data_IF_713219921984
#
_entry.id   IF_713219921984
#
_cell.length_a   1.000
_cell.length_b   1.000
_cell.length_c   1.000
_cell.angle_alpha   90.00
_cell.angle_beta   90.00
_cell.angle_gamma   90.00
#
_symmetry.space_group_name_H-M   'P 1'
#
loop_
_entity.id
_entity.type
_entity.pdbx_description
1 polymer ?
#
# COMPACT_ATOMS: atom_id res chain seq x y z
N UNK A 1 -10.41 3.90 -2.65
CA UNK A 1 -11.39 3.05 -1.65
C UNK A 1 -12.42 2.36 -2.63
N UNK A 2 -12.48 1.03 -2.43
CA UNK A 2 -13.46 0.09 -3.28
C UNK A 2 -14.77 -0.07 -2.44
N UNK A 3 -14.40 -0.46 -1.01
CA UNK A 3 -15.48 -0.96 -0.14
C UNK A 3 -15.00 -0.31 1.23
N UNK A 4 -16.25 0.13 2.02
CA UNK A 4 -16.50 0.86 2.90
C UNK A 4 -17.55 0.45 4.46
N UNK A 5 -17.23 -0.74 4.88
CA UNK A 5 -18.29 -1.39 5.75
C UNK A 5 -18.12 -0.92 7.35
N UNK A 6 -19.24 -0.43 7.58
CA UNK A 6 -19.53 -0.62 9.27
C UNK A 6 -19.25 -1.54 10.35
N UNK A 7 -19.02 -2.06 10.89
CA UNK A 7 -18.70 -2.97 12.15
C UNK A 7 -19.23 -2.57 13.21
N UNK A 8 -19.38 -3.54 14.24
CA UNK A 8 -19.90 -3.26 15.80
C UNK A 8 -19.24 -2.05 16.08
N UNK A 9 -17.70 -2.26 16.03
CA UNK A 9 -16.73 -1.52 16.82
C UNK A 9 -15.82 -0.73 15.88
N UNK A 10 -15.75 -1.33 14.46
CA UNK A 10 -14.82 -0.52 13.76
C UNK A 10 -15.41 -0.39 12.26
N UNK A 11 -14.84 0.56 11.21
CA UNK A 11 -14.79 0.96 10.11
C UNK A 11 -14.13 0.10 9.46
N UNK A 12 -14.20 -0.40 8.14
CA UNK A 12 -13.23 -1.65 7.45
C UNK A 12 -13.32 -0.83 6.09
N UNK A 13 -11.82 -0.54 5.69
CA UNK A 13 -11.98 0.23 4.48
C UNK A 13 -11.20 -1.16 3.63
N UNK A 14 -11.39 -1.34 2.34
CA UNK A 14 -10.86 -1.73 0.83
C UNK A 14 -10.30 -0.77 0.29
N UNK A 15 -9.44 -1.30 0.19
CA UNK A 15 -8.45 -0.10 -0.81
C UNK A 15 -7.93 -1.02 -2.37
N UNK A 16 -8.16 -0.81 -3.46
CA UNK A 16 -7.49 -1.20 -4.73
C UNK A 16 -6.27 -0.61 -4.67
N UNK A 17 -5.35 -1.10 -5.35
CA UNK A 17 -3.98 -0.98 -5.48
C UNK A 17 -3.17 -1.28 -6.89
N UNK A 18 -2.14 -0.49 -7.74
CA UNK A 18 -1.87 -1.43 -8.41
C UNK A 18 -0.65 -2.20 -7.81
N UNK A 19 -0.24 -3.74 -8.81
CA UNK A 19 0.58 -4.40 -8.46
C UNK A 19 1.90 -3.66 -7.81
N UNK A 20 2.87 -2.50 -8.65
CA UNK A 20 3.33 -2.47 -7.81
C UNK A 20 3.67 -1.97 -6.38
N UNK A 21 2.44 -1.54 -5.95
CA UNK A 21 2.31 -1.31 -4.23
C UNK A 21 2.00 -2.58 -3.55
N UNK A 22 1.46 -3.21 -4.53
CA UNK A 22 0.59 -4.90 -3.75
C UNK A 22 1.70 -6.21 -3.37
N UNK A 23 2.60 -6.00 -4.58
CA UNK A 23 3.91 -6.32 -3.81
C UNK A 23 4.80 -6.07 -2.87
N UNK A 24 3.98 -4.96 -1.94
CA UNK A 24 4.71 -4.73 -0.33
C UNK A 24 3.82 -4.62 0.99
N UNK A 25 2.60 -4.68 -0.05
CA UNK A 25 1.05 -4.86 1.18
C UNK A 25 1.20 -6.78 1.98
N UNK A 26 1.71 -6.59 2.90
CA UNK A 26 1.56 -7.91 3.34
C UNK A 26 1.10 -8.31 4.53
N UNK A 27 0.31 -9.09 4.36
CA UNK A 27 -0.68 -9.68 5.87
C UNK A 27 -0.33 -9.52 7.05
N UNK A 28 -1.03 -8.66 7.91
CA UNK A 28 -0.33 -8.18 9.35
C UNK A 28 0.72 -7.41 9.30
N UNK A 29 0.92 -6.78 7.92
CA UNK A 29 2.17 -5.81 8.20
C UNK A 29 1.19 -4.41 8.39
N UNK A 30 1.94 -3.56 8.30
CA UNK A 30 1.74 -2.11 8.57
C UNK A 30 1.67 -1.44 6.79
N UNK A 31 0.49 -0.54 6.84
CA UNK A 31 0.83 0.44 5.61
C UNK A 31 0.22 1.93 6.20
N UNK A 32 0.57 2.70 5.33
CA UNK A 32 0.15 4.38 5.74
C UNK A 32 -0.72 4.45 4.68
N UNK A 33 -2.19 4.93 5.57
CA UNK A 33 -3.29 5.86 4.25
C UNK A 33 -3.35 7.14 4.68
N UNK A 34 -2.67 8.16 3.59
CA UNK A 34 -2.51 9.26 4.07
C UNK A 34 -1.98 9.77 5.27
N UNK A 35 -0.83 9.22 5.95
CA UNK A 35 -0.55 9.31 6.94
C UNK A 35 -0.94 8.96 8.26
N UNK A 36 -1.76 7.79 8.00
CA UNK A 36 -2.30 7.00 9.09
C UNK A 36 -1.82 5.58 8.96
N UNK A 37 -0.61 5.47 10.03
CA UNK A 37 -0.43 4.15 10.10
C UNK A 37 -1.28 3.00 10.32
N UNK A 38 -1.53 1.91 9.86
CA UNK A 38 -2.87 1.09 9.85
C UNK A 38 -1.86 -0.50 9.57
N UNK A 39 -2.45 -1.01 10.29
CA UNK A 39 -2.24 -2.85 10.20
C UNK A 39 -3.12 -3.41 9.00
N UNK A 40 -2.72 -4.16 8.27
CA UNK A 40 -3.65 -4.87 6.76
C UNK A 40 -4.35 -5.65 7.19
N UNK A 41 -5.43 -6.11 7.45
CA UNK A 41 -6.36 -7.20 8.06
C UNK A 41 -6.48 -8.58 7.12
N UNK A 42 -6.32 -8.12 5.67
CA UNK A 42 -6.87 -8.99 4.27
C UNK A 42 -5.64 -8.16 3.37
N UNK A 43 -5.39 -8.88 2.27
CA UNK A 43 -5.12 -9.15 0.87
C UNK A 43 -5.97 -10.00 0.04
N UNK A 44 -5.41 -9.33 -1.00
CA UNK A 44 -5.83 -9.88 -2.50
C UNK A 44 -4.86 -9.77 -3.23
N UNK A 45 -4.58 -9.75 -4.66
CA UNK A 45 -3.64 -9.41 -5.54
C UNK A 45 -3.83 -8.38 -5.97
N UNK A 46 -5.04 -8.02 -6.14
CA UNK A 46 -5.09 -6.22 -6.53
C UNK A 46 -5.57 -5.21 -5.19
N UNK A 47 -6.05 -5.80 -3.94
CA UNK A 47 -6.14 -4.98 -2.75
C UNK A 47 -5.94 -5.21 -1.68
N UNK A 48 -6.36 -4.82 -0.89
CA UNK A 48 -6.51 -5.20 1.37
C UNK A 48 -7.34 -4.00 1.52
N UNK A 49 -7.17 -4.71 2.87
CA UNK A 49 -8.50 -3.84 3.70
C UNK A 49 -7.91 -3.79 5.47
N UNK A 50 -7.83 -2.73 5.77
CA UNK A 50 -8.35 -1.99 7.47
C UNK A 50 -9.01 -1.89 8.29
N UNK A 51 -8.94 -2.19 9.15
CA UNK A 51 -10.08 -1.56 10.29
C UNK A 51 -9.34 -0.52 10.90
N UNK A 52 -10.28 0.47 11.05
CA UNK A 52 -9.90 1.60 12.21
C UNK A 52 -11.01 1.86 13.24
N UNK A 53 -10.89 2.23 14.01
CA UNK A 53 -11.53 2.53 15.61
C UNK A 53 -12.57 3.83 15.19
N UNK A 54 -13.85 4.06 15.84
CA UNK A 54 -14.52 5.64 15.34
C UNK A 54 -13.83 6.65 15.79
N UNK A 55 -12.91 6.64 16.72
CA UNK A 55 -12.11 7.33 17.39
C UNK A 55 -11.04 8.28 16.83
N UNK A 56 -10.24 6.89 15.97
CA UNK A 56 -9.04 7.64 14.92
C UNK A 56 -9.66 7.73 13.78
N UNK A 57 -10.90 7.17 13.24
CA UNK A 57 -11.37 7.93 12.35
C UNK A 57 -12.19 9.68 12.37
N UNK A 58 -12.49 9.83 13.11
CA UNK A 58 -12.98 11.14 13.94
C UNK A 58 -12.22 11.91 13.55
N UNK A 59 -11.01 11.32 14.26
CA UNK A 59 -9.98 12.50 13.95
C UNK A 59 -8.75 12.77 12.78
N UNK A 60 -9.28 11.64 11.59
CA UNK A 60 -8.37 11.59 10.21
C UNK A 60 -9.15 12.00 9.23
N UNK A 61 -8.30 12.04 8.48
CA UNK A 61 -9.07 12.80 7.16
C UNK A 61 -10.21 11.30 6.48
N UNK A 62 -9.68 10.42 6.91
CA UNK A 62 -10.42 8.59 6.53
C UNK A 62 -12.06 9.10 6.65
N UNK A 63 -12.15 10.11 7.98
CA UNK A 63 -13.70 9.99 8.15
C UNK A 63 -14.20 10.45 7.48
N UNK A 64 -14.06 11.54 6.62
CA UNK A 64 -14.86 11.83 5.20
C UNK A 64 -14.79 10.74 4.10
N UNK A 65 -13.85 9.98 4.18
CA UNK A 65 -13.41 9.07 3.01
C UNK A 65 -14.96 8.21 2.58
N UNK A 66 -15.20 7.97 1.63
CA UNK A 66 -16.24 6.92 0.74
C UNK A 66 -15.76 6.36 -0.14
N UNK A 67 -16.47 5.49 -0.93
CA UNK A 67 -16.19 4.88 -1.63
C UNK A 67 -15.91 5.38 -2.89
N UNK A 68 -14.85 5.16 -3.93
CA UNK A 68 -14.06 5.88 -5.25
C UNK A 68 -13.17 7.26 -4.13
N UNK A 69 -12.78 7.76 -3.36
CA UNK A 69 -11.81 8.29 -2.92
C UNK A 69 -10.32 7.83 -2.82
N UNK A 70 -9.56 8.35 -3.91
CA UNK A 70 -8.20 8.23 -3.82
C UNK A 70 -7.76 8.68 -2.88
N UNK A 71 -6.86 8.15 -2.54
CA UNK A 71 -5.89 7.80 -1.05
C UNK A 71 -4.26 7.80 -1.34
N UNK A 72 -3.47 8.37 -0.91
CA UNK A 72 -2.28 8.22 -0.54
C UNK A 72 -1.75 6.32 -0.04
N UNK A 73 -0.66 6.13 -0.56
CA UNK A 73 -0.35 4.59 0.00
C UNK A 73 1.19 4.49 0.20
N UNK A 74 1.64 4.33 0.84
CA UNK A 74 2.81 4.44 1.80
C UNK A 74 3.08 2.81 2.46
N UNK A 75 4.18 2.36 1.55
CA UNK A 75 4.64 0.43 1.94
C UNK A 75 4.97 0.80 2.92
N UNK A 76 5.49 -0.69 3.68
CA UNK A 76 6.61 -0.95 4.83
C UNK A 76 7.63 -0.66 3.82
N UNK A 77 8.68 0.24 4.43
CA UNK A 77 10.56 0.41 4.09
C UNK A 77 10.47 -1.27 4.24
N UNK A 78 11.11 -1.89 5.20
CA UNK A 78 11.24 -3.14 5.45
C UNK A 78 11.10 -4.09 3.51
N UNK A 79 10.22 -3.92 3.61
CA UNK A 79 9.45 -5.25 1.97
C UNK A 79 10.01 -4.18 1.34
N UNK A 80 10.51 -3.55 1.11
CA UNK A 80 11.15 -2.51 -0.02
C UNK A 80 12.61 -2.71 -0.24
N UNK A 81 12.87 -2.85 1.34
CA UNK A 81 14.40 -3.17 1.71
C UNK A 81 14.72 -5.04 0.96
N UNK A 82 13.65 -5.61 1.84
CA UNK A 82 14.21 -7.11 1.26
C UNK A 82 13.90 -7.39 -0.13
N UNK A 83 12.62 -6.75 -0.56
CA UNK A 83 12.60 -7.23 -1.79
C UNK A 83 13.66 -6.70 -3.08
N UNK A 84 14.54 -5.16 -2.48
CA UNK A 84 15.66 -5.00 -3.63
C UNK A 84 16.60 -5.81 -3.40
N UNK A 85 16.71 -6.14 -2.34
CA UNK A 85 17.78 -7.26 -1.95
C UNK A 85 17.60 -8.42 -2.86
N UNK A 86 16.76 -9.43 -2.79
CA UNK A 86 16.85 -10.27 -3.34
C UNK A 86 16.61 -10.18 -4.64
N UNK A 87 16.57 -9.10 -5.54
CA UNK A 87 16.60 -8.71 -6.87
C UNK A 87 17.91 -8.10 -7.07
N UNK A 88 19.25 -7.76 -6.46
CA UNK A 88 20.18 -7.22 -6.65
C UNK A 88 21.13 -7.98 -7.88
N UNK A 89 20.54 -9.52 -8.19
CA UNK A 89 21.53 -10.03 -9.40
C UNK A 89 20.30 -9.87 -10.26
N UNK A 90 19.31 -8.90 -10.59
CA UNK A 90 18.47 -8.46 -11.71
C UNK A 90 18.17 -7.60 -12.27
N UNK A 91 19.02 -6.25 -11.81
CA UNK A 91 19.09 -5.03 -12.35
C UNK A 91 19.67 -4.93 -13.88
N UNK A 92 18.52 -4.68 -14.32
CA UNK A 92 18.88 -4.25 -16.01
C UNK A 92 20.49 -3.41 -15.77
N UNK A 93 21.04 -3.87 -16.34
CA UNK A 93 22.69 -2.97 -16.33
C UNK A 93 22.49 -1.97 -17.27
N UNK A 94 22.53 -0.79 -17.16
CA UNK A 94 21.90 0.22 -18.35
C UNK A 94 23.18 0.22 -19.63
N UNK A 95 23.03 -0.39 -20.39
CA UNK A 95 23.74 -0.98 -21.48
C UNK A 95 24.54 0.63 -21.88
N UNK A 96 25.43 0.99 -21.30
CA UNK A 96 26.28 2.28 -21.89
C UNK A 96 26.14 2.11 -23.36
N UNK A 97 25.79 3.60 -24.27
CA UNK A 97 25.59 3.18 -25.52
C UNK A 97 27.23 3.23 -25.50
N UNK A 98 27.36 2.13 -26.92
CA UNK A 98 28.51 1.94 -28.04
C UNK A 98 28.77 3.10 -28.45
N UNK A 99 29.89 4.09 -27.97
CA UNK A 99 30.40 5.15 -28.89
C UNK A 99 30.67 4.17 -30.30
N UNK A 100 30.33 4.35 -31.32
CA UNK A 100 30.99 4.19 -33.02
C UNK A 100 31.62 4.72 -33.21
N UNK A 101 33.19 4.36 -32.64
CA UNK A 101 34.18 5.44 -33.37
C UNK A 101 34.00 4.95 -34.69
N UNK A 102 34.14 6.18 -35.75
CA UNK A 102 34.73 6.84 -36.84
C UNK A 102 35.84 6.41 -37.03
#
# INVERSE_FOLDING_TARGET
IIDRKQTDNAIIFTVEAPKSVMDYVIYKGSITIDGISLTIMRRTDSSFSVSIIPHTLGETILGSAHIGTEVNLETDIAGRYILHFMNLGSEPTEEKPKKSMQ
#
